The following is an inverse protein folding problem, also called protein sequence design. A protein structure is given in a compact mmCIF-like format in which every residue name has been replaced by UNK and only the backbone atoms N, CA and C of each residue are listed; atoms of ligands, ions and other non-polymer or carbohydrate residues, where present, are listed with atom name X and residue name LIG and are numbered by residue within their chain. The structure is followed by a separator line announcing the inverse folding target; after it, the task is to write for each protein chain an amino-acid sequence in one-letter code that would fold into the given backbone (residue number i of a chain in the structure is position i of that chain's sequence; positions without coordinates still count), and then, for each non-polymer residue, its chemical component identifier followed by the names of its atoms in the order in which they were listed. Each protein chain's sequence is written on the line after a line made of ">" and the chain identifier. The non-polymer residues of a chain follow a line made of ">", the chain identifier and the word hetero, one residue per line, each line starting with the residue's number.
data_IF_483365415044
#
_entry.id   IF_483365415044
#
_cell.length_a   1.000
_cell.length_b   1.000
_cell.length_c   1.000
_cell.angle_alpha   90.00
_cell.angle_beta   90.00
_cell.angle_gamma   90.00
#
_symmetry.space_group_name_H-M   'P 1'
#
loop_
_entity.id
_entity.type
_entity.pdbx_description
1 polymer ?
#
# COMPACT_ATOMS: atom_id res chain seq x y z
N UNK A 1 34.28 -8.56 12.76
CA UNK A 1 32.79 -8.37 12.19
C UNK A 1 32.51 -8.58 10.57
N UNK A 2 32.65 -9.49 10.08
CA UNK A 2 32.68 -9.96 8.62
C UNK A 2 30.63 -9.68 8.29
N UNK A 3 31.04 -8.60 7.93
CA UNK A 3 29.49 -8.12 7.73
C UNK A 3 29.22 -8.99 6.37
N UNK A 4 27.74 -9.38 6.21
CA UNK A 4 26.58 -10.39 5.77
C UNK A 4 26.60 -9.91 4.13
N UNK A 5 28.38 -10.67 3.60
CA UNK A 5 28.98 -10.72 2.37
C UNK A 5 27.41 -11.16 1.44
N UNK A 6 26.89 -10.34 0.38
CA UNK A 6 25.79 -10.30 -0.26
C UNK A 6 25.90 -12.16 -0.73
N UNK A 7 27.03 -12.56 -0.89
CA UNK A 7 27.29 -14.41 -1.07
C UNK A 7 26.14 -15.50 -0.23
N UNK A 8 25.81 -14.81 0.71
CA UNK A 8 25.30 -15.70 1.08
C UNK A 8 23.86 -15.71 1.09
N UNK A 9 23.69 -14.43 0.69
CA UNK A 9 22.03 -14.43 0.25
C UNK A 9 21.84 -14.84 -1.31
N UNK A 10 22.52 -14.88 -2.27
CA UNK A 10 22.62 -15.70 -3.28
C UNK A 10 22.23 -17.20 -3.06
N UNK A 11 23.34 -17.47 -2.15
CA UNK A 11 23.26 -18.99 -1.70
C UNK A 11 21.97 -19.30 -1.21
N UNK A 12 21.54 -18.69 -0.14
CA UNK A 12 20.17 -18.89 0.34
C UNK A 12 18.95 -18.99 -0.72
N UNK A 13 19.03 -17.92 -1.32
CA UNK A 13 18.05 -17.89 -2.91
C UNK A 13 18.42 -19.11 -3.81
N UNK A 14 20.00 -19.60 -4.12
CA UNK A 14 19.36 -21.19 -4.55
C UNK A 14 18.94 -22.16 -3.72
N UNK A 15 19.45 -22.12 -2.62
CA UNK A 15 18.20 -22.99 -1.83
C UNK A 15 16.88 -22.73 -1.88
N UNK A 16 16.43 -21.91 -1.94
CA UNK A 16 15.15 -21.33 -1.51
C UNK A 16 14.35 -22.19 -3.50
N UNK A 17 15.26 -21.67 -4.21
CA UNK A 17 15.08 -22.17 -5.69
C UNK A 17 14.82 -23.63 -6.04
N UNK A 18 15.43 -24.21 -5.06
CA UNK A 18 15.81 -25.67 -4.99
C UNK A 18 14.62 -26.16 -4.81
N UNK A 19 13.98 -25.82 -3.22
CA UNK A 19 12.89 -26.42 -2.66
C UNK A 19 11.64 -25.87 -2.95
N UNK A 20 11.83 -24.69 -3.82
CA UNK A 20 10.60 -24.28 -4.10
C UNK A 20 9.98 -24.52 -5.60
N UNK A 21 11.42 -24.78 -6.40
CA UNK A 21 11.57 -24.58 -7.83
C UNK A 21 11.66 -22.89 -8.20
N UNK A 22 11.90 -23.21 -9.52
CA UNK A 22 11.62 -21.69 -10.35
C UNK A 22 10.56 -20.94 -10.80
N UNK A 23 9.11 -21.89 -10.74
CA UNK A 23 8.27 -21.25 -11.33
C UNK A 23 6.94 -20.98 -10.01
N UNK A 24 7.46 -21.80 -8.73
CA UNK A 24 6.71 -21.25 -8.08
C UNK A 24 6.67 -19.87 -7.11
N UNK A 25 8.21 -19.56 -6.95
CA UNK A 25 8.67 -17.99 -6.29
C UNK A 25 7.66 -16.91 -6.94
N UNK A 26 8.01 -16.80 -8.27
CA UNK A 26 7.71 -15.82 -9.00
C UNK A 26 6.18 -15.84 -8.99
N UNK A 27 5.26 -16.70 -8.84
CA UNK A 27 3.72 -17.30 -8.68
C UNK A 27 3.26 -16.81 -7.76
N UNK A 28 3.90 -16.88 -6.60
CA UNK A 28 3.88 -16.28 -4.83
C UNK A 28 4.14 -14.52 -4.95
N UNK A 29 5.05 -14.27 -5.47
CA UNK A 29 5.43 -13.30 -5.60
C UNK A 29 4.28 -12.52 -6.60
N UNK A 30 3.76 -13.09 -7.81
CA UNK A 30 2.51 -12.07 -8.19
C UNK A 30 1.71 -12.55 -7.32
N UNK A 31 1.23 -13.33 -6.67
CA UNK A 31 0.12 -13.32 -6.27
C UNK A 31 0.09 -12.57 -4.98
N UNK A 32 1.28 -12.31 -3.89
CA UNK A 32 1.21 -11.48 -2.81
C UNK A 32 1.42 -9.98 -3.56
N UNK A 33 1.95 -10.03 -4.31
CA UNK A 33 2.25 -8.10 -5.29
C UNK A 33 0.72 -8.46 -5.91
N UNK A 34 -0.15 -8.29 -6.59
CA UNK A 34 -1.56 -8.22 -6.45
C UNK A 34 -2.57 -7.75 -4.71
N UNK A 35 -2.21 -8.49 -4.28
CA UNK A 35 -3.23 -8.16 -2.48
C UNK A 35 -2.42 -7.19 -2.18
N UNK A 36 -1.19 -7.18 -2.31
CA UNK A 36 -0.46 -5.60 -1.57
C UNK A 36 -0.78 -4.63 -2.88
N UNK A 37 -0.88 -4.78 -4.06
CA UNK A 37 -1.17 -3.65 -4.79
C UNK A 37 -2.50 -2.82 -4.28
N UNK A 38 -3.52 -3.76 -4.57
CA UNK A 38 -5.46 -3.37 -3.82
C UNK A 38 -4.84 -2.97 -2.07
N UNK A 39 -4.28 -3.92 -1.61
CA UNK A 39 -4.30 -2.97 -0.16
C UNK A 39 -3.46 -2.09 -0.18
N UNK A 40 -2.60 -1.65 -0.87
CA UNK A 40 -1.65 -0.13 -1.08
C UNK A 40 -1.94 0.91 -1.19
N UNK A 41 -3.27 0.39 -2.26
CA UNK A 41 -4.65 1.49 -3.16
C UNK A 41 -5.22 2.50 -1.82
N UNK A 42 -6.17 1.51 -1.31
CA UNK A 42 -6.95 1.33 -0.15
C UNK A 42 -6.21 2.22 0.95
N UNK A 43 -5.06 1.99 1.28
CA UNK A 43 -4.65 2.43 2.44
C UNK A 43 -3.76 3.60 2.06
N UNK A 44 -3.81 4.22 0.91
CA UNK A 44 -2.97 5.41 0.24
C UNK A 44 -3.96 6.29 0.08
N UNK A 45 -5.36 6.00 0.19
CA UNK A 45 -6.58 6.42 -0.73
C UNK A 45 -7.16 7.31 1.20
N UNK A 46 -7.09 6.15 2.14
CA UNK A 46 -7.29 6.29 3.64
C UNK A 46 -6.72 7.57 3.80
N UNK A 47 -5.17 7.38 3.70
CA UNK A 47 -4.31 8.36 4.11
C UNK A 47 -4.58 9.81 3.37
N UNK A 48 -4.85 10.01 2.15
CA UNK A 48 -5.49 10.79 1.56
C UNK A 48 -6.61 11.77 2.01
N UNK A 49 -7.64 10.75 2.46
CA UNK A 49 -8.96 11.18 2.53
C UNK A 49 -8.48 11.95 4.09
N UNK A 50 -7.74 11.72 4.74
CA UNK A 50 -7.57 11.82 6.36
C UNK A 50 -6.29 13.31 6.55
N UNK A 51 -6.28 13.35 5.16
CA UNK A 51 -5.26 14.68 4.77
C UNK A 51 -6.45 15.69 4.12
N UNK A 52 -7.61 15.36 3.40
CA UNK A 52 -8.65 16.32 2.99
C UNK A 52 -9.53 16.46 3.78
N UNK A 53 -9.84 15.84 4.87
CA UNK A 53 -10.93 15.73 5.78
C UNK A 53 -10.74 17.03 6.58
N UNK A 54 -9.65 17.40 6.83
CA UNK A 54 -9.24 19.38 7.51
C UNK A 54 -9.55 20.40 6.87
N UNK A 55 -10.00 20.06 5.03
CA UNK A 55 -10.15 21.29 4.61
C UNK A 55 -11.33 21.52 4.02
N UNK A 56 -12.73 20.85 4.41
CA UNK A 56 -14.01 20.56 3.80
C UNK A 56 -15.28 20.71 4.53
N UNK A 57 -14.94 21.35 6.41
CA UNK A 57 -15.71 21.43 6.83
C UNK A 57 -16.41 22.85 7.32
N UNK A 58 -15.43 23.68 6.28
CA UNK A 58 -15.75 25.38 6.56
C UNK A 58 -16.74 25.97 5.38
N UNK A 59 -17.34 24.76 4.61
CA UNK A 59 -17.53 25.46 3.06
C UNK A 59 -19.17 25.56 3.49
N UNK A 60 -20.15 24.39 4.02
CA UNK A 60 -21.44 23.82 3.85
C UNK A 60 -22.05 24.58 5.27
N UNK A 61 -21.32 25.72 5.89
CA UNK A 61 -22.64 26.27 6.65
C UNK A 61 -22.94 27.67 6.58
N UNK A 62 -22.67 28.46 5.36
CA UNK A 62 -23.08 29.62 4.99
C UNK A 62 -24.02 29.55 4.13
N UNK A 63 -24.41 28.81 3.40
CA UNK A 63 -25.84 28.37 2.22
C UNK A 63 -27.23 28.38 2.73
N UNK A 64 -27.60 28.50 4.52
CA UNK A 64 -29.21 27.58 4.92
C UNK A 64 -29.70 29.08 5.51
N UNK A 65 -28.99 30.25 5.21
CA UNK A 65 -29.50 31.37 6.42
C UNK A 65 -30.23 32.27 5.24
N UNK A 66 -30.36 32.46 3.80
CA UNK A 66 -30.92 33.15 2.92
C UNK A 66 -32.53 32.64 2.63
N UNK A 67 -33.63 31.72 3.33
CA UNK A 67 -34.95 31.27 2.56
C UNK A 67 -35.52 31.04 3.73
N UNK A 68 -35.42 32.15 4.87
CA UNK A 68 -36.73 32.78 5.40
C UNK A 68 -36.70 34.40 6.03
N UNK A 69 -36.81 35.26 4.75
CA UNK A 69 -37.84 36.18 4.85
C UNK A 69 -38.30 36.71 3.41
N UNK A 70 -39.77 36.10 3.63
CA UNK A 70 -40.77 36.33 2.31
C UNK A 70 -42.25 36.21 3.11
#
# INVERSE_FOLDING_TARGET
>A
MAGLSGWHLVIILVIVLLLFGAPKLPALARSLGQSMRIFRGEVQAMKDESASKDSETDADASKKSSESKK
#
